data_IF_143253834867
#
_entry.id   IF_143253834867
#
_cell.length_a   1.000
_cell.length_b   1.000
_cell.length_c   1.000
_cell.angle_alpha   90.00
_cell.angle_beta   90.00
_cell.angle_gamma   90.00
#
_symmetry.space_group_name_H-M   'P 1'
#
loop_
_entity.id
_entity.type
_entity.pdbx_description
1 polymer ?
#
# COMPACT_ATOMS: atom_id res chain seq x y z
N UNK A 1 -16.37 -3.37 11.26
CA UNK A 1 -15.61 -3.41 9.75
C UNK A 1 -14.50 -4.15 9.40
N UNK A 2 -14.41 -5.04 8.68
CA UNK A 2 -13.18 -5.73 8.63
C UNK A 2 -12.00 -4.75 7.75
N UNK A 3 -10.79 -5.27 8.22
CA UNK A 3 -9.84 -4.96 8.24
C UNK A 3 -9.38 -5.49 7.01
N UNK A 4 -8.85 -5.11 5.88
CA UNK A 4 -7.54 -5.72 4.40
C UNK A 4 -6.81 -5.14 4.62
N UNK A 5 -5.13 -5.64 4.32
CA UNK A 5 -4.28 -5.39 4.65
C UNK A 5 -3.89 -6.22 3.18
N UNK A 6 -3.37 -4.94 2.31
CA UNK A 6 -3.08 -5.27 0.89
C UNK A 6 -1.28 -5.07 0.56
N UNK A 7 -0.41 -5.39 0.77
CA UNK A 7 0.99 -5.33 0.30
C UNK A 7 1.31 -5.10 -1.65
N UNK A 8 1.70 -4.54 -2.10
CA UNK A 8 1.68 -3.87 -3.36
C UNK A 8 3.57 -3.82 -3.97
N UNK A 9 4.28 -4.74 -3.52
CA UNK A 9 5.93 -4.29 -4.02
C UNK A 9 6.34 -5.60 -4.69
N UNK A 10 7.22 -4.86 -5.64
CA UNK A 10 8.25 -6.27 -6.54
C UNK A 10 8.88 -6.89 -5.55
N UNK A 11 9.41 -6.27 -4.72
CA UNK A 11 10.75 -7.40 -3.74
C UNK A 11 9.63 -8.03 -2.82
N UNK A 12 9.83 -9.55 -3.41
CA UNK A 12 9.27 -10.71 -2.53
C UNK A 12 9.07 -11.14 -0.82
N UNK A 13 11.23 -10.39 -0.60
CA UNK A 13 11.69 -10.51 0.76
C UNK A 13 10.90 -9.72 1.01
N UNK A 14 10.53 -8.35 1.19
CA UNK A 14 9.60 -7.24 1.75
C UNK A 14 8.58 -7.28 1.64
N UNK A 15 7.81 -7.96 0.88
CA UNK A 15 6.23 -8.51 0.99
C UNK A 15 6.12 -9.56 2.35
N UNK A 16 7.18 -10.29 2.48
CA UNK A 16 7.20 -11.36 3.80
C UNK A 16 6.97 -10.82 4.63
N UNK A 17 8.18 -10.01 4.86
CA UNK A 17 8.54 -9.14 6.15
C UNK A 17 7.56 -8.21 6.59
N UNK A 18 7.23 -7.79 5.86
CA UNK A 18 5.81 -7.15 5.73
C UNK A 18 4.60 -8.06 6.42
N UNK A 19 4.03 -9.11 5.69
CA UNK A 19 3.32 -9.97 5.99
C UNK A 19 3.24 -10.14 7.63
N UNK A 20 4.39 -10.84 7.41
CA UNK A 20 4.60 -10.87 9.26
C UNK A 20 4.91 -10.11 10.36
N UNK A 21 5.09 -8.82 9.93
CA UNK A 21 4.98 -7.76 10.93
C UNK A 21 3.50 -7.26 11.14
N UNK A 22 2.07 -7.36 9.84
CA UNK A 22 0.99 -7.50 10.32
C UNK A 22 0.75 -8.50 11.20
N UNK A 23 1.16 -9.57 10.89
CA UNK A 23 1.04 -11.02 11.58
C UNK A 23 1.42 -10.47 13.41
N UNK A 24 2.33 -9.68 13.72
CA UNK A 24 3.06 -9.91 15.02
C UNK A 24 1.83 -8.90 15.62
N UNK A 25 1.12 -7.99 14.90
CA UNK A 25 0.99 -6.32 14.95
C UNK A 25 -0.42 -7.01 15.30
N UNK A 26 -0.64 -7.90 15.21
CA UNK A 26 -2.13 -8.74 15.25
C UNK A 26 -3.11 -7.34 14.18
N UNK A 27 -2.98 -7.15 13.42
CA UNK A 27 -3.68 -6.13 12.42
C UNK A 27 -4.85 -6.87 11.35
N UNK A 28 -4.36 -7.98 10.70
CA UNK A 28 -5.13 -8.92 10.41
C UNK A 28 -4.63 -10.10 10.17
N UNK A 29 -5.58 -10.71 9.62
CA UNK A 29 -5.54 -12.16 9.31
C UNK A 29 -3.87 -12.86 8.90
N UNK A 30 -4.63 -12.27 7.72
CA UNK A 30 -3.99 -12.44 6.21
C UNK A 30 -3.54 -11.19 5.42
N UNK A 31 -2.54 -10.81 5.25
CA UNK A 31 -2.43 -9.87 3.41
C UNK A 31 -2.59 -10.31 2.54
N UNK A 32 -3.02 -9.72 1.95
CA UNK A 32 -3.02 -10.05 0.48
C UNK A 32 -1.62 -9.06 -0.50
N UNK A 33 -0.47 -10.19 -1.17
CA UNK A 33 0.33 -9.62 -1.85
C UNK A 33 0.10 -9.67 -3.69
N UNK A 34 0.76 -8.16 -4.46
CA UNK A 34 1.05 -8.31 -5.30
C UNK A 34 2.90 -7.80 -5.74
N UNK A 35 2.65 -8.39 -6.79
CA UNK A 35 4.16 -7.86 -7.22
C UNK A 35 4.29 -7.03 -8.06
N UNK A 36 3.43 -6.29 -8.67
CA UNK A 36 3.11 -4.97 -9.23
C UNK A 36 1.58 -4.40 -9.24
N UNK A 37 1.25 -3.17 -9.80
CA UNK A 37 0.27 -2.61 -9.46
C UNK A 37 -0.94 -3.03 -11.03
N UNK A 38 -0.66 -3.43 -11.76
CA UNK A 38 -1.15 -3.98 -12.67
C UNK A 38 -2.46 -5.23 -11.90
N UNK A 39 -1.92 -6.12 -11.43
CA UNK A 39 -2.07 -7.03 -10.83
C UNK A 39 -2.98 -6.64 -9.33
N UNK A 40 -2.26 -5.92 -8.74
CA UNK A 40 -3.15 -5.34 -7.82
C UNK A 40 -4.43 -4.51 -8.03
N UNK A 41 -4.18 -4.04 -9.49
CA UNK A 41 -5.24 -2.76 -10.17
C UNK A 41 -6.71 -3.87 -10.65
N UNK A 42 -6.32 -4.96 -11.10
CA UNK A 42 -7.13 -5.82 -11.56
C UNK A 42 -8.24 -6.51 -10.61
N UNK A 43 -6.95 -6.56 -9.39
CA UNK A 43 -8.19 -7.36 -8.20
C UNK A 43 -8.75 -5.94 -7.67
N UNK A 44 -8.52 -4.82 -7.59
CA UNK A 44 -10.06 -3.81 -7.20
C UNK A 44 -10.95 -3.73 -8.20
N UNK A 45 -10.81 -4.21 -9.36
CA UNK A 45 -11.94 -4.08 -10.06
C UNK A 45 -12.73 -5.41 -9.88
N UNK A 46 -12.18 -6.50 -9.36
CA UNK A 46 -12.69 -7.59 -9.83
C UNK A 46 -13.73 -7.37 -8.15
N UNK A 47 -12.99 -7.33 -7.28
CA UNK A 47 -13.06 -7.41 -5.70
C UNK A 47 -13.91 -6.15 -4.96
N UNK A 48 -13.94 -5.08 -5.60
CA UNK A 48 -14.13 -3.86 -4.77
C UNK A 48 -15.54 -3.73 -3.55
N UNK A 49 -15.05 -4.09 -2.77
CA UNK A 49 -16.15 -4.47 -1.59
C UNK A 49 -15.91 -3.01 -0.73
N UNK A 50 -16.87 -2.25 -0.51
CA UNK A 50 -16.82 -0.81 0.44
C UNK A 50 -17.56 -1.32 1.85
N UNK A 51 -17.76 -2.49 2.16
CA UNK A 51 -17.93 -3.15 3.55
C UNK A 51 -16.65 -3.14 4.24
N UNK A 52 -15.44 -3.14 3.57
CA UNK A 52 -13.80 -2.97 4.21
C UNK A 52 -13.03 -2.33 4.12
N UNK A 53 -12.80 -2.04 5.01
CA UNK A 53 -11.08 -0.45 5.45
C UNK A 53 -10.30 -1.69 4.89
N UNK A 54 -9.58 -0.87 3.67
CA UNK A 54 -8.53 -1.43 3.09
C UNK A 54 -7.11 -0.85 3.30
N UNK A 55 -5.86 -0.68 4.28
CA UNK A 55 -4.72 -1.09 4.24
C UNK A 55 -3.95 -0.92 2.98
N UNK A 56 -3.44 -0.27 2.30
CA UNK A 56 -2.82 -0.29 1.00
C UNK A 56 -1.07 -0.32 1.63
N UNK A 57 -0.37 -1.03 1.66
CA UNK A 57 1.67 -0.73 1.31
C UNK A 57 1.76 -0.63 0.24
N UNK A 58 2.12 0.27 -0.62
CA UNK A 58 2.31 0.33 -1.91
C UNK A 58 3.65 0.94 -1.95
N UNK A 59 4.38 0.45 -2.96
CA UNK A 59 6.17 0.83 -3.46
C UNK A 59 5.64 1.67 -4.78
N UNK A 60 6.74 2.59 -4.82
CA UNK A 60 6.33 3.23 -5.72
C UNK A 60 7.17 2.99 -7.35
N UNK A 61 8.26 2.25 -6.97
CA UNK A 61 9.27 1.52 -8.21
C UNK A 61 8.66 0.10 -8.32
N UNK A 62 8.26 -0.02 -9.53
CA UNK A 62 7.68 -1.77 -9.82
C UNK A 62 7.78 -1.82 -11.40
N UNK A 63 8.25 -2.91 -12.06
CA UNK A 63 7.97 -2.84 -13.34
C UNK A 63 6.28 -3.37 -13.34
N UNK A 64 6.20 -2.88 -15.23
CA UNK A 64 4.64 -2.92 -15.69
C UNK A 64 3.74 -1.73 -15.30
N UNK A 65 3.60 -1.70 -14.06
CA UNK A 65 2.73 -0.29 -13.11
C UNK A 65 3.54 -0.05 -12.21
N UNK A 66 3.90 1.20 -12.03
CA UNK A 66 4.71 1.75 -10.83
C UNK A 66 3.59 2.01 -10.34
N UNK A 67 3.68 2.55 -8.81
CA UNK A 67 3.00 3.08 -7.47
C UNK A 67 1.88 4.14 -7.71
N UNK A 68 2.83 5.42 -8.64
CA UNK A 68 1.80 6.89 -9.03
C UNK A 68 0.67 6.01 -10.26
N UNK A 69 1.49 5.10 -11.06
CA UNK A 69 0.27 4.88 -12.50
C UNK A 69 -1.00 4.17 -11.29
N UNK A 70 -0.72 3.05 -10.76
CA UNK A 70 -1.72 2.28 -9.31
C UNK A 70 -3.06 3.19 -9.34
N UNK A 71 -2.06 4.15 -8.87
CA UNK A 71 -3.06 5.36 -7.72
C UNK A 71 -4.01 6.13 -9.18
N UNK A 72 -3.36 6.49 -10.25
CA UNK A 72 -4.43 7.04 -11.22
C UNK A 72 -5.15 6.09 -11.96
N UNK A 73 -4.91 4.82 -11.85
CA UNK A 73 -5.94 3.68 -12.53
C UNK A 73 -7.28 3.81 -11.40
N UNK A 74 -6.79 3.43 -9.68
CA UNK A 74 -7.77 3.71 -8.70
C UNK A 74 -8.50 4.88 -9.03
N UNK A 75 -8.17 6.37 -8.80
CA UNK A 75 -8.72 7.07 -9.03
C UNK A 75 -9.66 7.01 -10.09
N UNK A 76 -9.25 7.18 -11.66
CA UNK A 76 -9.88 6.73 -12.65
C UNK A 76 -11.11 5.87 -12.88
N UNK A 77 -10.74 4.63 -11.87
CA UNK A 77 -12.01 3.68 -11.65
C UNK A 77 -12.72 3.66 -10.68
N UNK A 78 -12.55 5.07 -9.80
CA UNK A 78 -13.37 5.07 -8.33
C UNK A 78 -13.34 4.41 -7.43
N UNK A 79 -11.95 3.67 -7.07
CA UNK A 79 -11.71 2.34 -6.13
C UNK A 79 -11.32 3.01 -4.81
N UNK A 80 -11.03 4.09 -4.66
CA UNK A 80 -10.18 4.77 -3.43
C UNK A 80 -11.26 4.81 -1.85
N UNK A 81 -12.47 4.74 -2.68
CA UNK A 81 -13.22 4.79 -1.39
C UNK A 81 -13.01 3.86 0.00
N UNK A 82 -12.55 4.21 0.92
CA UNK A 82 -12.39 3.36 2.46
C UNK A 82 -11.08 2.53 2.09
N UNK A 83 -10.23 2.83 1.16
CA UNK A 83 -8.97 2.45 1.20
C UNK A 83 -7.68 3.90 1.88
N UNK A 84 -6.78 3.09 2.32
CA UNK A 84 -5.92 4.24 3.17
C UNK A 84 -4.00 3.87 2.66
N UNK A 85 -3.48 4.66 1.85
CA UNK A 85 -2.50 4.43 0.99
C UNK A 85 -1.65 4.46 1.87
N UNK A 86 -0.82 4.10 1.86
CA UNK A 86 1.05 4.21 2.80
C UNK A 86 1.58 3.99 1.97
N UNK A 87 2.92 4.82 1.22
CA UNK A 87 3.86 4.91 0.04
C UNK A 87 4.98 4.06 1.11
N UNK A 88 5.57 3.21 0.25
CA UNK A 88 6.83 2.60 0.56
C UNK A 88 8.06 3.25 -0.64
N UNK A 89 8.84 3.83 0.02
CA UNK A 89 10.22 4.17 -0.64
C UNK A 89 11.64 4.12 -0.15
N UNK A 90 12.83 3.65 -0.84
CA UNK A 90 13.70 3.35 -0.08
C UNK A 90 14.59 4.62 0.12
N UNK A 91 14.38 5.55 -0.84
CA UNK A 91 15.19 6.93 -0.65
C UNK A 91 14.49 7.80 -0.19
N UNK A 92 15.16 9.03 0.38
CA UNK A 92 14.01 10.43 0.28
C UNK A 92 14.03 11.15 -0.78
N UNK A 93 13.76 10.72 -1.90
CA UNK A 93 13.53 11.32 -3.08
C UNK A 93 12.34 12.64 -2.70
N UNK A 94 13.47 13.84 -2.53
CA UNK A 94 12.87 15.04 -2.20
C UNK A 94 11.18 15.46 -3.49
N UNK A 95 11.39 15.29 -4.43
CA UNK A 95 10.26 15.30 -5.40
C UNK A 95 8.99 14.53 -5.46
N UNK A 96 9.50 13.00 -4.98
CA UNK A 96 8.59 11.97 -5.08
C UNK A 96 7.68 12.40 -3.43
N UNK A 97 8.84 12.83 -2.47
CA UNK A 97 7.92 13.02 -1.07
C UNK A 97 6.78 14.41 -1.27
N UNK A 98 7.36 15.42 -1.95
CA UNK A 98 6.19 16.50 -2.84
C UNK A 98 4.86 16.28 -3.50
N UNK A 99 5.47 14.94 -3.95
CA UNK A 99 4.43 14.90 -4.56
C UNK A 99 3.33 14.40 -4.04
N UNK A 100 3.80 13.20 -2.87
CA UNK A 100 3.19 12.35 -2.72
C UNK A 100 2.08 13.30 -0.58
N UNK A 101 3.26 14.39 -0.75
CA UNK A 101 2.68 15.29 0.41
C UNK A 101 1.73 16.36 -0.72
N UNK A 102 1.14 16.17 -1.58
CA UNK A 102 0.23 17.30 -2.08
C UNK A 102 -0.80 16.09 -2.47
N UNK A 103 -0.65 15.03 -3.04
CA UNK A 103 -2.08 13.79 -2.98
C UNK A 103 -2.96 13.54 -1.74
N UNK A 104 -3.92 13.72 -1.72
CA UNK A 104 -4.86 13.25 -0.66
C UNK A 104 -5.47 12.07 -0.29
N UNK A 105 -4.99 11.17 -1.69
CA UNK A 105 -5.37 9.63 -1.55
C UNK A 105 -4.09 9.06 -0.99
N UNK A 106 -3.05 9.73 -0.14
CA UNK A 106 -1.61 9.28 0.16
C UNK A 106 -2.06 9.75 1.49
N UNK A 107 -2.31 8.87 2.67
CA UNK A 107 -2.14 8.82 4.09
C UNK A 107 -0.57 8.92 4.72
N UNK A 108 0.14 8.71 3.96
CA UNK A 108 1.15 8.41 4.88
C UNK A 108 2.62 8.34 3.82
N UNK A 109 4.03 8.36 4.44
CA UNK A 109 5.32 7.57 3.38
C UNK A 109 5.95 7.38 4.43
N UNK A 110 6.47 5.87 4.34
CA UNK A 110 6.96 4.97 5.19
C UNK A 110 8.35 4.74 4.50
N UNK A 111 9.35 5.31 4.74
CA UNK A 111 10.99 5.20 4.50
C UNK A 111 11.30 3.38 4.35
N UNK A 112 11.67 2.64 3.57
CA UNK A 112 12.29 1.48 4.26
C UNK A 112 13.82 1.52 4.49
N UNK A 113 13.99 0.57 5.20
CA UNK A 113 13.28 -0.97 5.71
C UNK A 113 12.49 -0.24 6.95
N UNK A 114 11.34 -0.96 6.49
CA UNK A 114 9.90 -1.23 7.65
C UNK A 114 10.11 -1.74 8.93
N UNK A 115 10.12 -1.30 10.32
CA UNK A 115 10.27 -1.73 11.41
C UNK A 115 8.98 -1.96 12.30
N UNK A 116 8.84 -2.89 12.89
CA UNK A 116 7.35 -3.37 13.68
C UNK A 116 7.24 -1.98 14.70
N UNK A 117 8.49 -1.29 15.34
CA UNK A 117 8.17 0.27 15.70
C UNK A 117 7.71 0.85 14.82
N UNK A 118 7.54 1.71 13.58
CA UNK A 118 7.45 2.05 12.73
C UNK A 118 5.84 2.01 12.21
N UNK A 119 5.70 0.41 12.23
CA UNK A 119 4.15 0.07 11.94
C UNK A 119 3.75 0.42 12.97
N UNK A 120 4.02 0.10 14.27
CA UNK A 120 3.01 0.38 15.50
C UNK A 120 3.05 2.12 15.69
N UNK A 121 3.80 2.50 14.93
CA UNK A 121 3.30 4.02 15.02
C UNK A 121 1.94 4.93 13.90
N UNK A 122 2.18 3.75 13.06
CA UNK A 122 0.72 4.25 12.45
C UNK A 122 -0.43 3.88 13.05
N UNK A 123 -0.55 3.08 13.98
CA UNK A 123 -1.86 2.14 14.77
C UNK A 123 -2.21 2.96 15.57
N UNK A 124 -1.85 3.86 16.21
CA UNK A 124 -1.62 4.56 17.22
C UNK A 124 -2.86 6.06 17.22
#
# INVERSE_FOLDING_TARGET
MKLEVIIIDDDKILRKVLKRIVQICNLAKEALEFENGEEALAYFNRENDDSKKTMIFLDINMPIMNGWEFLQGMKKQNLLQNKEIYLLTSSIDKLEHSRAEKDPSIKDILIKPLTIEKFKQLMV
#
